data_IF_661130868048
#
_entry.id   IF_661130868048
#
_cell.length_a   1.000
_cell.length_b   1.000
_cell.length_c   1.000
_cell.angle_alpha   90.00
_cell.angle_beta   90.00
_cell.angle_gamma   90.00
#
_symmetry.space_group_name_H-M   'P 1'
#
loop_
_entity.id
_entity.type
_entity.pdbx_description
1 polymer ?
#
# COMPACT_ATOMS: atom_id res chain seq x y z
N UNK A 1 2.99 9.26 -5.26
CA UNK A 1 2.86 8.23 -4.46
C UNK A 1 2.19 6.97 -4.48
N UNK A 2 2.38 6.04 -4.33
CA UNK A 2 1.52 4.50 -4.14
C UNK A 2 1.40 3.98 -2.86
N UNK A 3 0.60 4.47 -1.75
CA UNK A 3 0.60 4.21 -0.76
C UNK A 3 0.19 2.69 -0.67
N UNK A 4 -0.35 1.68 -1.49
CA UNK A 4 -0.42 0.20 -1.16
C UNK A 4 0.97 -0.04 -1.29
N UNK A 5 2.04 0.27 -2.17
CA UNK A 5 3.53 0.25 -2.22
C UNK A 5 4.28 0.59 -1.13
N UNK A 6 3.88 1.50 -0.95
CA UNK A 6 4.44 1.80 0.70
C UNK A 6 4.46 1.26 1.77
N UNK A 7 3.14 0.47 1.71
CA UNK A 7 2.75 -0.80 3.16
C UNK A 7 2.97 -1.73 2.31
N UNK A 8 3.79 -2.14 1.38
CA UNK A 8 3.68 -3.48 0.62
C UNK A 8 2.68 -4.46 1.07
N UNK A 9 1.55 -3.58 0.27
CA UNK A 9 0.73 -4.53 0.37
C UNK A 9 -0.35 -4.39 -1.24
N UNK A 10 -1.40 -5.15 -1.58
CA UNK A 10 -1.56 -5.01 -2.78
C UNK A 10 -3.19 -4.08 -2.65
N UNK A 11 -3.51 -3.60 -3.60
CA UNK A 11 -4.38 -3.00 -3.79
C UNK A 11 -5.78 -3.06 -3.39
N UNK A 12 -5.83 -4.71 -3.30
CA UNK A 12 -7.24 -5.20 -2.63
C UNK A 12 -7.20 -5.61 -1.27
N UNK A 13 -6.17 -5.15 -0.28
CA UNK A 13 -5.92 -5.75 1.16
C UNK A 13 -6.69 -5.57 1.99
N UNK A 14 -6.89 -6.34 2.77
CA UNK A 14 -8.45 -6.07 3.68
C UNK A 14 -7.59 -4.65 4.65
N UNK A 15 -8.52 -4.43 5.58
CA UNK A 15 -8.20 -3.47 6.35
C UNK A 15 -7.36 -3.81 7.40
N UNK A 16 -7.21 -5.06 7.34
CA UNK A 16 -6.52 -5.75 8.22
C UNK A 16 -5.61 -6.32 8.52
N UNK A 17 -4.81 -6.48 6.79
CA UNK A 17 -4.01 -7.03 6.27
C UNK A 17 -3.05 -5.29 6.58
N UNK A 18 -3.21 -4.14 5.78
CA UNK A 18 -3.18 -3.25 5.68
C UNK A 18 -2.83 -2.43 7.29
N UNK A 19 -3.57 -3.05 8.49
CA UNK A 19 -3.28 -2.67 9.84
C UNK A 19 -1.52 -3.30 10.09
N UNK A 20 -2.06 -4.87 9.82
CA UNK A 20 -0.48 -5.35 10.12
C UNK A 20 0.76 -4.95 9.61
N UNK A 21 0.62 -4.72 7.99
CA UNK A 21 1.60 -4.20 7.27
C UNK A 21 1.93 -3.16 8.21
N UNK A 22 1.27 -2.11 8.28
CA UNK A 22 1.79 -0.98 9.26
C UNK A 22 2.49 -1.06 10.33
N UNK A 23 2.14 -1.84 11.23
CA UNK A 23 2.61 -2.30 12.34
C UNK A 23 4.04 -2.70 11.86
N UNK A 24 4.39 -3.82 11.37
CA UNK A 24 5.56 -4.18 11.30
C UNK A 24 6.18 -3.51 10.02
N UNK A 25 5.82 -2.42 9.65
CA UNK A 25 7.01 -1.43 9.06
C UNK A 25 7.44 -0.66 10.08
N UNK A 26 6.03 0.29 11.04
CA UNK A 26 6.89 0.72 11.62
C UNK A 26 8.13 -0.26 12.97
N UNK A 27 7.72 -1.43 13.39
CA UNK A 27 8.90 -1.72 13.97
C UNK A 27 10.07 -2.07 12.99
N UNK A 28 9.57 -1.90 12.23
CA UNK A 28 11.59 -1.84 11.45
C UNK A 28 11.72 -0.59 11.04
N UNK A 29 11.46 0.85 11.15
CA UNK A 29 11.21 1.37 10.58
C UNK A 29 11.29 2.70 12.01
N UNK A 30 11.02 2.43 12.94
CA UNK A 30 10.68 2.95 14.19
C UNK A 30 12.39 3.60 14.12
N UNK A 31 12.61 5.23 14.55
CA UNK A 31 13.59 5.26 14.64
C UNK A 31 14.52 5.48 16.13
N UNK A 32 13.70 4.62 16.74
CA UNK A 32 14.83 4.35 18.31
C UNK A 32 15.01 2.92 17.87
N UNK A 33 14.63 1.99 16.90
CA UNK A 33 15.13 0.80 16.91
C UNK A 33 16.60 0.89 15.66
N UNK A 34 16.39 1.55 15.22
CA UNK A 34 17.54 1.53 13.73
C UNK A 34 18.75 2.75 14.46
N UNK A 35 19.91 1.99 14.10
CA UNK A 35 21.16 2.81 14.37
C UNK A 35 21.12 4.26 13.92
N UNK A 36 21.63 5.02 14.52
CA UNK A 36 21.96 6.31 14.51
C UNK A 36 22.28 6.69 13.27
N UNK A 37 22.82 5.81 12.71
CA UNK A 37 23.59 6.59 11.21
C UNK A 37 22.07 6.57 10.02
N UNK A 38 21.16 5.61 10.83
CA UNK A 38 20.18 5.85 9.82
C UNK A 38 18.74 6.26 10.19
N UNK A 39 18.89 6.76 11.41
CA UNK A 39 17.36 7.47 12.16
C UNK A 39 16.72 8.15 10.51
N UNK A 40 17.80 9.58 10.39
CA UNK A 40 17.34 10.25 9.70
C UNK A 40 16.81 9.63 8.24
N UNK A 41 17.32 8.43 7.94
CA UNK A 41 16.46 7.82 6.79
C UNK A 41 14.90 7.53 7.47
N UNK A 42 15.20 6.52 8.52
CA UNK A 42 14.00 5.60 9.26
C UNK A 42 12.80 6.48 9.50
N UNK A 43 13.18 7.86 10.02
CA UNK A 43 12.27 9.29 10.29
C UNK A 43 11.50 9.38 8.72
N UNK A 44 12.34 9.47 7.34
CA UNK A 44 11.51 9.85 6.38
C UNK A 44 10.63 8.64 6.08
N UNK A 45 11.44 7.53 5.79
CA UNK A 45 10.38 6.41 5.96
C UNK A 45 9.00 6.22 7.23
N UNK A 46 8.98 6.50 7.47
CA UNK A 46 8.33 6.61 8.43
C UNK A 46 7.38 7.54 8.74
N UNK A 47 7.71 8.59 8.19
CA UNK A 47 6.50 9.54 7.59
C UNK A 47 5.36 9.72 6.07
N UNK A 48 6.12 8.48 5.47
CA UNK A 48 5.82 8.21 4.11
C UNK A 48 5.07 6.69 4.44
N UNK A 49 5.34 5.59 5.91
CA UNK A 49 4.24 4.83 5.99
C UNK A 49 2.94 5.26 7.08
N UNK A 50 3.25 6.46 7.75
CA UNK A 50 2.59 6.99 8.67
C UNK A 50 1.30 7.82 7.24
N UNK A 51 1.63 8.20 6.58
CA UNK A 51 0.75 9.11 5.29
C UNK A 51 0.26 8.08 4.84
N UNK A 52 0.72 7.31 4.30
CA UNK A 52 -0.06 5.72 3.89
C UNK A 52 -0.81 5.18 4.29
N UNK A 53 -0.61 5.12 5.75
CA UNK A 53 -1.86 4.08 6.69
C UNK A 53 -2.76 5.03 6.82
N UNK A 54 -2.70 6.69 7.01
CA UNK A 54 -3.60 7.42 7.01
C UNK A 54 -4.82 7.13 6.10
N UNK A 55 -4.02 7.32 4.84
CA UNK A 55 -5.40 7.46 3.63
C UNK A 55 -5.92 6.07 3.61
N UNK A 56 -4.90 5.15 3.90
CA UNK A 56 -5.89 3.64 3.52
C UNK A 56 -6.54 2.67 4.51
N UNK A 57 -5.99 3.79 6.07
CA UNK A 57 -7.00 3.03 7.08
C UNK A 57 -8.46 3.22 7.29
N UNK A 58 -9.41 4.32 6.64
CA UNK A 58 -9.99 4.54 6.49
C UNK A 58 -10.96 4.66 4.93
N UNK A 59 -12.03 3.82 5.68
CA UNK A 59 -12.76 3.18 4.04
C UNK A 59 -12.87 4.26 3.12
N UNK A 60 -13.34 5.67 3.93
CA UNK A 60 -13.78 6.35 2.86
C UNK A 60 -12.54 7.03 2.37
N UNK A 61 -11.41 7.77 2.89
CA UNK A 61 -10.31 8.24 2.14
C UNK A 61 -9.58 7.55 1.67
N UNK A 62 -9.89 6.03 1.91
CA UNK A 62 -8.61 4.92 0.89
C UNK A 62 -9.60 5.02 -0.34
N UNK A 63 -11.15 4.77 -0.63
CA UNK A 63 -11.84 4.79 -1.50
C UNK A 63 -11.80 6.31 -2.48
N UNK A 64 -11.49 7.33 -1.80
CA UNK A 64 -11.33 8.61 -2.36
C UNK A 64 -9.68 8.15 -3.23
N UNK A 65 -8.90 7.93 -2.22
CA UNK A 65 -7.28 7.46 -2.77
C UNK A 65 -7.41 6.75 -4.29
N UNK A 66 -8.35 5.43 -4.23
CA UNK A 66 -8.22 4.67 -5.33
C UNK A 66 -8.86 5.21 -6.29
N UNK A 67 -10.07 6.31 -6.44
CA UNK A 67 -10.73 6.44 -7.22
C UNK A 67 -9.50 7.79 -8.00
N UNK A 68 -9.16 8.30 -7.51
CA UNK A 68 -7.92 9.50 -7.51
C UNK A 68 -6.48 8.43 -8.87
N UNK A 69 -6.24 7.03 -8.72
CA UNK A 69 -5.47 6.40 -9.36
C UNK A 69 -5.76 5.81 -10.46
N UNK A 70 -7.29 5.68 -10.46
CA UNK A 70 -7.74 5.37 -11.37
C UNK A 70 -7.80 6.33 -12.76
N UNK A 71 -7.57 6.31 -13.68
CA UNK A 71 -7.03 7.84 -14.87
C UNK A 71 -8.84 7.49 -15.36
N UNK A 72 -8.89 9.07 -15.49
CA UNK A 72 -10.72 9.25 -15.99
C UNK A 72 -10.76 8.76 -16.66
N UNK A 73 -10.00 9.13 -17.76
CA UNK A 73 -10.14 8.94 -18.85
C UNK A 73 -10.76 7.34 -19.00
N UNK A 74 -12.23 7.66 -19.33
CA UNK A 74 -12.72 6.79 -19.53
C UNK A 74 -12.31 5.29 -20.79
N UNK A 75 -11.94 5.68 -21.63
CA UNK A 75 -11.03 4.86 -22.17
C UNK A 75 -10.24 3.87 -21.43
N UNK A 76 -9.30 4.54 -21.01
CA UNK A 76 -8.42 3.79 -20.38
C UNK A 76 -8.88 3.11 -19.45
N UNK A 77 -9.52 3.16 -18.61
CA UNK A 77 -10.39 2.54 -17.61
C UNK A 77 -10.22 1.47 -18.24
N UNK A 78 -11.47 1.14 -19.18
CA UNK A 78 -11.51 -0.47 -19.30
C UNK A 78 -10.20 -1.09 -19.67
N UNK A 79 -8.90 -0.69 -20.32
CA UNK A 79 -7.97 -1.21 -20.82
C UNK A 79 -7.26 -1.24 -18.68
N UNK A 80 -7.01 -0.66 -18.19
CA UNK A 80 -6.77 -0.70 -16.65
C UNK A 80 -7.62 -2.15 -16.24
N UNK A 81 -9.26 -1.49 -16.02
CA UNK A 81 -9.75 -2.79 -15.51
C UNK A 81 -9.12 -3.99 -15.92
N UNK A 82 -8.80 -4.02 -17.32
CA UNK A 82 -8.70 -5.89 -17.82
C UNK A 82 -7.27 -6.21 -17.42
N UNK A 83 -6.22 -5.34 -17.10
CA UNK A 83 -5.31 -5.70 -16.94
C UNK A 83 -5.68 -5.86 -15.53
N UNK A 84 -5.97 -5.10 -14.42
CA UNK A 84 -5.87 -5.94 -13.15
C UNK A 84 -6.65 -6.82 -12.84
N UNK A 85 -7.70 -7.55 -13.50
CA UNK A 85 -8.43 -8.39 -13.19
C UNK A 85 -7.63 -9.36 -13.90
N UNK A 86 -6.84 -9.39 -14.90
CA UNK A 86 -6.47 -10.77 -15.50
C UNK A 86 -4.96 -11.01 -15.56
N UNK A 87 -4.59 -10.14 -15.32
CA UNK A 87 -3.18 -10.27 -15.28
C UNK A 87 -2.50 -9.77 -14.12
N UNK A 88 -2.24 -8.27 -13.92
CA UNK A 88 -1.18 -8.24 -12.68
C UNK A 88 -1.97 -8.52 -10.83
N UNK A 89 -3.38 -8.59 -10.76
CA UNK A 89 -4.01 -8.95 -9.45
C UNK A 89 -3.70 -10.25 -9.38
N UNK A 90 -4.38 -10.80 -10.57
CA UNK A 90 -4.32 -12.04 -10.31
C UNK A 90 -3.12 -12.98 -9.97
N UNK A 91 -1.80 -12.73 -10.66
CA UNK A 91 -0.97 -13.11 -10.41
C UNK A 91 -0.54 -12.54 -8.83
N UNK A 92 -0.61 -11.43 -8.33
CA UNK A 92 -0.08 -11.17 -7.43
C UNK A 92 -0.65 -11.90 -6.42
N UNK A 93 -2.10 -11.79 -6.15
CA UNK A 93 -2.78 -12.86 -5.27
C UNK A 93 -2.24 -14.15 -4.82
N UNK A 94 -2.17 -14.72 -6.20
CA UNK A 94 -1.48 -16.19 -6.61
C UNK A 94 -0.37 -16.07 -5.72
N UNK A 95 0.81 -14.83 -5.79
CA UNK A 95 2.02 -15.28 -4.72
C UNK A 95 2.15 -14.46 -3.37
N UNK A 96 0.69 -13.86 -3.45
CA UNK A 96 0.70 -13.25 -1.86
C UNK A 96 -0.13 -14.35 -0.72
N UNK A 97 -1.22 -14.89 -1.47
CA UNK A 97 -1.35 -16.12 -0.60
C UNK A 97 -0.97 -17.55 -0.98
N UNK A 98 -0.09 -17.49 -1.41
CA UNK A 98 0.06 -18.93 -2.33
C UNK A 98 0.24 -20.58 -1.00
N UNK A 99 0.26 -19.64 0.06
CA UNK A 99 0.75 -20.58 0.81
C UNK A 99 -0.59 -21.26 1.61
N UNK A 100 -1.88 -20.62 1.38
CA UNK A 100 -2.19 -20.62 1.97
C UNK A 100 -3.13 -22.05 1.74
#
# INVERSE_FOLDING_TARGET
VDHYRTLQVARNAEPEVIEKAYRALSLKYHPDVVPEDRREGATRAMQRINEAYRVLRDAESRSRYDRSLVPEAGGRGSAWDTFMAKGLVGMFLERVIPDR
#
